data_IF_205694008945
#
_entry.id   IF_205694008945
#
_cell.length_a   1.000
_cell.length_b   1.000
_cell.length_c   1.000
_cell.angle_alpha   90.00
_cell.angle_beta   90.00
_cell.angle_gamma   90.00
#
_symmetry.space_group_name_H-M   'P 1'
#
loop_
_entity.id
_entity.type
_entity.pdbx_description
1 polymer ?
#
# COMPACT_ATOMS: atom_id res chain seq x y z
N UNK A 1 -92.13 61.67 71.02
CA UNK A 1 -93.10 62.19 71.51
C UNK A 1 -93.39 63.57 69.87
N UNK A 2 -93.91 63.16 68.80
CA UNK A 2 -94.24 64.21 68.29
C UNK A 2 -95.59 63.55 68.39
N UNK A 3 -96.63 64.87 68.39
CA UNK A 3 -98.15 64.59 68.54
C UNK A 3 -98.39 64.65 67.62
N UNK A 4 -99.40 63.69 66.87
CA UNK A 4 -99.21 63.72 65.89
C UNK A 4 -101.78 64.58 66.38
N UNK A 5 -101.56 65.91 65.46
CA UNK A 5 -103.21 65.97 65.57
C UNK A 5 -103.83 65.61 65.07
N UNK A 6 -104.55 64.66 64.97
CA UNK A 6 -105.94 63.83 64.42
C UNK A 6 -107.22 64.62 64.34
N UNK A 7 -107.08 66.22 63.62
CA UNK A 7 -108.25 67.29 63.59
C UNK A 7 -108.62 66.74 62.11
N UNK A 8 -109.88 66.34 61.56
CA UNK A 8 -110.57 66.68 60.55
C UNK A 8 -109.99 65.06 59.69
N UNK A 9 -109.95 64.28 59.62
CA UNK A 9 -110.02 63.49 58.21
C UNK A 9 -112.04 63.01 58.21
N UNK A 10 -111.98 63.81 56.63
CA UNK A 10 -113.52 63.64 55.70
C UNK A 10 -113.36 62.36 55.73
N UNK A 11 -114.24 61.43 55.55
CA UNK A 11 -113.87 59.79 54.90
C UNK A 11 -113.78 59.58 53.57
N UNK A 12 -113.90 61.01 52.98
CA UNK A 12 -113.20 60.85 51.70
C UNK A 12 -111.19 61.02 51.76
N UNK A 13 -110.94 61.69 52.32
CA UNK A 13 -109.04 61.57 52.76
C UNK A 13 -108.83 60.41 53.21
N UNK A 14 -109.48 59.90 54.23
CA UNK A 14 -108.93 58.43 54.42
C UNK A 14 -109.33 57.44 53.44
N UNK A 15 -110.35 57.29 52.45
CA UNK A 15 -110.16 56.37 51.55
C UNK A 15 -109.28 56.78 50.08
N UNK A 16 -109.06 58.08 50.04
CA UNK A 16 -107.81 58.35 48.98
C UNK A 16 -105.97 58.00 49.68
N UNK A 17 -106.27 58.46 50.69
CA UNK A 17 -104.72 57.44 51.43
C UNK A 17 -104.75 56.01 51.39
N UNK A 18 -105.69 55.51 51.40
CA UNK A 18 -106.50 53.84 51.75
C UNK A 18 -105.84 53.87 50.40
N UNK A 19 -106.48 53.99 49.24
CA UNK A 19 -106.49 53.66 47.81
C UNK A 19 -104.78 54.10 47.28
N UNK A 20 -104.34 55.15 47.97
CA UNK A 20 -102.83 55.39 47.28
C UNK A 20 -101.95 54.29 48.34
N UNK A 21 -102.45 54.12 49.44
CA UNK A 21 -101.50 52.80 50.48
C UNK A 21 -101.28 51.49 49.34
N UNK A 22 -103.39 51.02 49.36
CA UNK A 22 -103.18 49.62 48.10
C UNK A 22 -102.46 49.66 46.42
N UNK A 23 -102.43 50.94 46.32
CA UNK A 23 -101.76 50.93 45.05
C UNK A 23 -100.19 50.88 45.23
N UNK A 24 -100.23 51.59 46.10
CA UNK A 24 -98.40 51.44 46.78
C UNK A 24 -97.37 49.74 46.90
N UNK A 25 -98.90 49.39 47.62
CA UNK A 25 -98.45 48.00 47.98
C UNK A 25 -98.65 46.93 46.78
N UNK A 26 -99.87 47.50 45.73
CA UNK A 26 -99.38 46.29 44.14
C UNK A 26 -98.73 46.66 43.50
N UNK A 27 -97.79 48.45 43.82
CA UNK A 27 -96.03 48.15 43.09
C UNK A 27 -95.24 47.68 43.81
N UNK A 28 -95.37 48.04 45.34
CA UNK A 28 -93.93 47.17 46.02
C UNK A 28 -94.38 45.21 45.61
N UNK A 29 -95.57 44.96 45.43
CA UNK A 29 -95.72 43.43 45.24
C UNK A 29 -95.02 42.97 43.26
N UNK A 30 -95.29 43.99 42.70
CA UNK A 30 -94.62 43.82 41.40
C UNK A 30 -92.90 43.91 41.16
N UNK A 31 -92.61 44.96 42.19
CA UNK A 31 -91.26 45.11 42.16
C UNK A 31 -90.53 43.36 42.75
N UNK A 32 -91.54 43.00 43.82
CA UNK A 32 -90.61 42.15 44.52
C UNK A 32 -90.91 41.08 43.66
N UNK A 33 -91.80 40.75 42.52
CA UNK A 33 -91.89 39.65 41.33
C UNK A 33 -90.96 40.12 40.60
N UNK A 34 -90.68 41.13 40.07
CA UNK A 34 -89.97 41.70 39.46
C UNK A 34 -88.06 41.00 39.70
N UNK A 35 -88.16 41.41 40.87
CA UNK A 35 -86.95 40.96 41.69
C UNK A 35 -86.76 39.47 41.89
N UNK A 36 -87.79 38.78 42.12
CA UNK A 36 -87.30 37.29 42.52
C UNK A 36 -87.40 37.07 41.02
N UNK A 37 -88.17 37.12 40.11
CA UNK A 37 -87.59 36.93 38.40
C UNK A 37 -86.15 37.18 37.97
N UNK A 38 -85.96 38.18 38.15
CA UNK A 38 -84.21 38.39 37.80
C UNK A 38 -83.14 37.50 39.16
N UNK A 39 -83.86 37.43 40.11
CA UNK A 39 -82.51 36.28 41.02
C UNK A 39 -82.76 35.40 39.83
N UNK A 40 -83.96 34.58 39.92
CA UNK A 40 -84.00 33.15 39.07
C UNK A 40 -83.02 33.17 37.83
N UNK A 41 -83.17 34.14 37.12
CA UNK A 41 -83.04 34.42 35.56
C UNK A 41 -80.52 34.77 36.01
N UNK A 42 -80.42 35.30 37.01
CA UNK A 42 -79.13 35.26 37.36
C UNK A 42 -78.59 34.08 37.76
N UNK A 43 -79.17 33.35 39.04
CA UNK A 43 -78.77 32.16 39.68
C UNK A 43 -78.79 30.78 38.15
N UNK A 44 -79.46 31.04 37.18
CA UNK A 44 -79.61 30.21 35.53
C UNK A 44 -78.12 30.67 35.04
N UNK A 45 -78.17 31.64 34.40
CA UNK A 45 -76.76 32.26 34.14
C UNK A 45 -75.64 32.44 34.86
N UNK A 46 -75.48 32.32 35.82
CA UNK A 46 -74.19 32.06 36.85
C UNK A 46 -73.73 30.15 36.69
N UNK A 47 -74.86 29.64 36.54
CA UNK A 47 -74.41 28.20 36.29
C UNK A 47 -73.65 28.00 34.74
N UNK A 48 -74.68 28.61 33.79
CA UNK A 48 -74.18 28.69 32.81
C UNK A 48 -73.09 29.07 32.27
N UNK A 49 -72.32 30.13 32.86
CA UNK A 49 -70.98 30.84 32.78
C UNK A 49 -70.01 29.88 33.50
N UNK A 50 -70.62 29.49 35.08
CA UNK A 50 -69.86 28.30 35.62
C UNK A 50 -69.39 26.91 34.22
N UNK A 51 -70.54 26.65 33.90
CA UNK A 51 -69.94 25.44 33.08
C UNK A 51 -69.15 25.63 31.72
N UNK A 52 -69.46 26.94 30.71
CA UNK A 52 -68.11 27.47 29.82
C UNK A 52 -67.57 27.85 30.38
N UNK A 53 -66.75 28.13 31.47
CA UNK A 53 -65.70 28.45 32.26
C UNK A 53 -64.79 26.77 32.18
N UNK A 54 -65.62 26.09 32.37
CA UNK A 54 -64.88 24.47 32.58
C UNK A 54 -64.54 24.11 31.16
N UNK A 55 -65.58 23.96 30.43
CA UNK A 55 -65.39 24.41 29.36
C UNK A 55 -64.55 24.67 28.41
N UNK A 56 -63.91 26.31 28.32
CA UNK A 56 -63.09 26.62 28.52
C UNK A 56 -61.62 26.17 28.58
N UNK A 57 -61.79 26.17 29.93
CA UNK A 57 -60.60 25.13 30.64
C UNK A 57 -59.84 24.21 30.30
N UNK A 58 -61.00 23.14 29.78
CA UNK A 58 -60.62 22.04 29.38
C UNK A 58 -60.24 22.37 27.85
N UNK A 59 -60.88 22.67 27.06
CA UNK A 59 -60.36 22.94 25.76
C UNK A 59 -58.67 23.71 25.53
N UNK A 60 -58.35 24.49 26.81
CA UNK A 60 -57.45 24.82 26.95
C UNK A 60 -56.13 24.14 27.07
N UNK A 61 -56.51 23.20 27.78
CA UNK A 61 -55.27 22.27 28.29
C UNK A 61 -55.58 21.40 27.06
N UNK A 62 -56.44 20.73 26.05
CA UNK A 62 -56.41 20.09 24.72
C UNK A 62 -55.09 20.97 23.90
N UNK A 63 -56.03 22.21 23.75
CA UNK A 63 -54.96 23.47 22.88
C UNK A 63 -53.26 23.67 23.54
N UNK A 64 -53.08 23.43 24.56
CA UNK A 64 -51.75 23.41 24.90
C UNK A 64 -51.23 22.29 24.80
N UNK A 65 -51.98 20.64 24.78
CA UNK A 65 -50.96 19.58 24.32
C UNK A 65 -51.14 19.49 23.08
N UNK A 66 -52.04 19.91 21.91
CA UNK A 66 -51.34 20.08 20.72
C UNK A 66 -50.45 20.88 20.16
N UNK A 67 -50.50 21.71 20.65
CA UNK A 67 -49.51 23.15 20.59
C UNK A 67 -47.91 22.02 21.18
N UNK A 68 -47.42 21.78 22.29
CA UNK A 68 -46.51 20.39 22.34
C UNK A 68 -46.09 19.51 21.67
N UNK A 69 -47.26 18.63 21.44
CA UNK A 69 -46.79 17.36 20.05
C UNK A 69 -46.64 18.51 18.75
N UNK A 70 -47.19 19.43 17.98
CA UNK A 70 -46.70 20.04 17.03
C UNK A 70 -45.41 20.74 16.98
N UNK A 71 -44.68 21.34 18.15
CA UNK A 71 -43.49 21.67 18.19
C UNK A 71 -42.58 20.25 18.49
N UNK A 72 -42.81 19.19 18.64
CA UNK A 72 -42.08 18.14 18.60
C UNK A 72 -42.24 17.43 17.06
N UNK A 73 -43.15 17.30 16.95
CA UNK A 73 -43.46 17.12 14.97
C UNK A 73 -42.17 17.85 14.50
N UNK A 74 -41.96 19.10 14.81
CA UNK A 74 -40.98 19.87 13.74
C UNK A 74 -39.69 19.53 13.93
N UNK A 75 -39.45 19.51 15.13
CA UNK A 75 -38.10 19.06 15.60
C UNK A 75 -38.06 17.68 14.98
N UNK A 76 -39.21 16.98 14.74
CA UNK A 76 -38.71 15.12 14.16
C UNK A 76 -38.24 15.82 12.59
N UNK A 77 -39.15 16.45 11.80
CA UNK A 77 -38.90 17.06 10.98
C UNK A 77 -37.82 17.27 10.56
N UNK A 78 -37.30 18.33 11.03
CA UNK A 78 -36.01 19.11 11.07
C UNK A 78 -34.84 17.90 11.09
N UNK A 79 -34.85 16.64 11.86
CA UNK A 79 -33.83 15.84 11.84
C UNK A 79 -34.13 14.98 10.74
N UNK A 80 -35.22 14.79 10.07
CA UNK A 80 -35.39 13.87 9.07
C UNK A 80 -34.87 14.51 7.48
N UNK A 81 -35.06 16.03 7.92
CA UNK A 81 -34.47 17.12 6.53
C UNK A 81 -32.81 16.40 6.77
N UNK A 82 -31.92 16.71 8.12
CA UNK A 82 -31.05 17.20 8.21
C UNK A 82 -30.40 15.18 7.52
N UNK A 83 -31.29 14.39 7.60
CA UNK A 83 -30.77 12.70 6.99
C UNK A 83 -31.05 12.85 5.84
N UNK A 84 -32.31 13.46 5.41
CA UNK A 84 -32.36 13.52 3.81
C UNK A 84 -31.28 14.52 3.22
N UNK A 85 -30.90 15.10 3.58
CA UNK A 85 -29.81 16.32 3.10
C UNK A 85 -28.35 15.45 3.37
N UNK A 86 -28.28 14.93 4.14
CA UNK A 86 -26.92 14.03 4.19
C UNK A 86 -26.85 12.34 3.17
N UNK A 87 -28.37 11.92 2.90
CA UNK A 87 -28.43 10.87 2.20
C UNK A 87 -28.43 10.96 0.54
N UNK A 88 -28.34 12.36 0.17
CA UNK A 88 -28.75 13.07 -1.04
C UNK A 88 -26.71 13.18 -1.44
N UNK A 89 -25.86 13.88 -0.26
CA UNK A 89 -24.92 14.17 -0.48
C UNK A 89 -23.93 12.93 -0.65
N UNK A 90 -24.21 11.64 -0.11
CA UNK A 90 -23.46 10.09 0.02
C UNK A 90 -24.14 9.39 -1.58
N UNK A 91 -25.47 9.79 -1.65
CA UNK A 91 -25.60 9.27 -3.38
C UNK A 91 -25.12 10.00 -4.25
N UNK A 92 -24.43 11.22 -4.19
CA UNK A 92 -23.85 11.88 -5.33
C UNK A 92 -22.31 11.24 -5.61
N UNK A 93 -21.89 11.61 -3.64
CA UNK A 93 -19.99 10.69 -3.62
C UNK A 93 -20.35 9.12 -4.07
N UNK A 94 -21.47 8.27 -4.05
CA UNK A 94 -21.35 7.62 -4.25
C UNK A 94 -21.52 7.20 -6.20
N UNK A 95 -22.27 8.44 -6.75
CA UNK A 95 -21.92 8.18 -8.50
C UNK A 95 -20.84 8.27 -8.79
N UNK A 96 -20.00 9.54 -8.22
CA UNK A 96 -18.62 9.90 -8.61
C UNK A 96 -17.22 8.55 -8.35
N UNK A 97 -17.47 8.11 -7.33
CA UNK A 97 -16.93 6.64 -7.00
C UNK A 97 -17.13 5.72 -8.32
N UNK A 98 -18.36 5.73 -8.51
CA UNK A 98 -18.62 4.67 -9.47
C UNK A 98 -17.78 4.78 -10.78
N UNK A 99 -18.30 6.42 -11.18
CA UNK A 99 -17.48 6.69 -12.02
C UNK A 99 -15.73 6.56 -12.86
N UNK A 100 -15.49 7.01 -11.06
CA UNK A 100 -13.97 6.38 -11.39
C UNK A 100 -13.58 5.10 -11.53
N UNK A 101 -14.32 4.14 -10.70
CA UNK A 101 -14.04 2.44 -10.45
C UNK A 101 -14.39 2.29 -12.24
N UNK A 102 -14.96 2.71 -12.90
CA UNK A 102 -15.32 2.70 -14.54
C UNK A 102 -13.79 2.60 -15.36
N UNK A 103 -13.51 4.30 -15.06
CA UNK A 103 -12.41 4.58 -15.26
C UNK A 103 -10.97 3.32 -15.02
N UNK A 104 -10.92 2.87 -14.05
CA UNK A 104 -9.70 2.30 -13.51
C UNK A 104 -10.27 1.29 -14.25
N UNK A 105 -11.19 0.41 -14.25
CA UNK A 105 -11.46 -0.69 -14.80
C UNK A 105 -11.27 -0.77 -16.54
N UNK A 106 -11.53 0.10 -17.09
CA UNK A 106 -10.84 0.28 -18.31
C UNK A 106 -9.65 0.01 -18.46
N UNK A 107 -8.51 1.04 -17.56
CA UNK A 107 -7.01 1.08 -17.17
C UNK A 107 -6.49 -0.66 -17.11
N UNK A 108 -7.40 -1.27 -16.30
CA UNK A 108 -6.96 -2.62 -16.17
C UNK A 108 -7.32 -3.05 -17.33
N UNK A 109 -7.86 -3.45 -17.96
CA UNK A 109 -8.04 -4.10 -19.73
C UNK A 109 -6.96 -4.33 -20.37
N UNK A 110 -6.59 -2.45 -20.08
CA UNK A 110 -5.45 -2.63 -21.10
C UNK A 110 -4.19 -2.74 -20.92
N UNK A 111 -3.85 -2.55 -19.30
CA UNK A 111 -2.87 -3.65 -18.76
C UNK A 111 -2.75 -4.90 -19.21
N UNK A 112 -4.02 -5.22 -19.19
CA UNK A 112 -4.17 -7.36 -19.49
C UNK A 112 -3.46 -7.28 -21.14
N UNK A 113 -4.22 -6.49 -21.82
CA UNK A 113 -3.87 -6.20 -23.55
C UNK A 113 -2.17 -6.39 -23.63
N UNK A 114 -1.90 -5.19 -22.98
CA UNK A 114 -0.40 -4.92 -22.33
C UNK A 114 0.35 -6.69 -22.39
N UNK A 115 0.20 -6.90 -21.51
CA UNK A 115 0.34 -8.17 -20.94
C UNK A 115 0.54 -9.46 -21.51
N UNK A 116 -0.52 -9.58 -22.46
CA UNK A 116 -1.20 -10.21 -23.85
C UNK A 116 -0.09 -9.95 -24.47
N UNK A 117 0.21 -9.05 -25.10
CA UNK A 117 1.49 -8.69 -26.14
C UNK A 117 2.77 -8.92 -25.56
N UNK A 118 3.15 -8.47 -24.40
CA UNK A 118 4.67 -8.78 -23.74
C UNK A 118 4.50 -9.93 -23.59
N UNK A 119 3.32 -11.26 -23.56
CA UNK A 119 3.80 -12.17 -23.48
C UNK A 119 3.96 -13.00 -25.04
N UNK A 120 3.43 -12.23 -25.58
CA UNK A 120 3.81 -13.04 -27.06
C UNK A 120 5.00 -12.52 -27.77
N UNK A 121 5.73 -11.31 -27.54
CA UNK A 121 6.81 -11.03 -27.75
C UNK A 121 8.11 -11.55 -27.02
N UNK A 122 7.68 -12.55 -25.75
CA UNK A 122 8.80 -12.84 -25.26
C UNK A 122 8.82 -14.43 -25.72
N UNK A 123 7.53 -15.00 -26.24
CA UNK A 123 7.90 -16.11 -26.85
C UNK A 123 8.87 -15.98 -27.97
N UNK A 124 8.36 -15.26 -28.90
CA UNK A 124 9.42 -14.52 -30.16
C UNK A 124 10.76 -14.81 -29.58
N UNK A 125 10.81 -14.04 -28.72
CA UNK A 125 12.45 -13.96 -28.45
C UNK A 125 13.20 -15.08 -27.92
N UNK A 126 12.15 -15.63 -26.89
CA UNK A 126 12.93 -17.91 -26.63
C UNK A 126 13.80 -18.30 -28.22
N UNK A 127 12.30 -17.95 -29.18
CA UNK A 127 12.39 -18.47 -30.20
C UNK A 127 13.59 -18.24 -31.13
N UNK A 128 13.54 -16.84 -31.22
CA UNK A 128 15.08 -15.83 -31.93
C UNK A 128 16.51 -16.73 -30.95
N UNK A 129 16.05 -17.02 -29.34
CA UNK A 129 17.70 -17.53 -28.50
C UNK A 129 17.58 -18.64 -29.29
N UNK A 130 16.49 -19.74 -29.30
CA UNK A 130 17.00 -20.88 -29.86
C UNK A 130 17.77 -21.27 -30.75
N UNK A 131 17.53 -20.30 -31.69
CA UNK A 131 17.81 -20.44 -33.85
C UNK A 131 19.20 -20.14 -33.38
N UNK A 132 20.12 -18.80 -32.52
CA UNK A 132 20.88 -18.40 -32.48
C UNK A 132 22.09 -19.33 -31.85
N UNK A 133 21.21 -19.89 -30.33
CA UNK A 133 22.15 -21.21 -29.91
C UNK A 133 22.35 -22.72 -30.78
N UNK A 134 21.66 -22.79 -31.56
CA UNK A 134 21.57 -24.13 -33.32
C UNK A 134 22.64 -23.06 -33.79
N UNK A 135 22.54 -22.72 -34.65
CA UNK A 135 23.66 -21.65 -35.45
C UNK A 135 25.27 -21.31 -34.63
N UNK A 136 24.69 -21.07 -34.02
CA UNK A 136 26.45 -21.15 -32.12
C UNK A 136 26.87 -22.65 -32.27
N UNK A 137 26.05 -23.69 -32.13
CA UNK A 137 26.93 -24.46 -31.93
C UNK A 137 27.21 -25.42 -33.14
N UNK A 138 26.61 -24.57 -34.31
CA UNK A 138 26.80 -25.24 -35.81
C UNK A 138 28.58 -24.90 -36.39
N UNK A 139 28.62 -23.33 -35.92
CA UNK A 139 29.89 -22.70 -36.22
C UNK A 139 30.74 -23.33 -34.88
N UNK A 140 30.56 -23.47 -33.69
CA UNK A 140 31.59 -23.98 -32.90
C UNK A 140 32.02 -25.64 -33.34
N UNK A 141 31.42 -26.38 -34.14
CA UNK A 141 31.25 -27.49 -34.83
C UNK A 141 32.29 -27.95 -35.70
N UNK A 142 31.81 -26.61 -36.92
CA UNK A 142 32.52 -26.08 -37.79
C UNK A 142 34.30 -25.80 -37.29
N UNK A 143 34.38 -25.09 -36.46
CA UNK A 143 35.51 -24.36 -35.93
C UNK A 143 36.58 -25.28 -35.48
N UNK A 144 36.18 -26.34 -34.44
CA UNK A 144 36.47 -27.50 -33.76
C UNK A 144 37.05 -28.49 -35.14
N UNK A 145 36.45 -28.62 -35.91
CA UNK A 145 36.85 -29.30 -37.59
C UNK A 145 38.32 -28.61 -37.84
N UNK A 146 38.08 -27.32 -38.30
CA UNK A 146 38.88 -26.71 -38.56
C UNK A 146 40.04 -26.26 -37.86
N UNK A 147 40.07 -26.27 -36.35
CA UNK A 147 41.28 -26.24 -35.61
C UNK A 147 42.48 -27.45 -35.33
N UNK A 148 41.19 -28.79 -35.95
CA UNK A 148 41.94 -30.01 -35.55
C UNK A 148 42.63 -30.21 -37.19
N UNK A 149 42.70 -29.69 -38.02
CA UNK A 149 42.83 -30.13 -39.85
C UNK A 149 44.48 -28.65 -39.12
N UNK A 150 44.29 -28.15 -38.75
CA UNK A 150 45.08 -26.94 -38.58
C UNK A 150 46.79 -27.49 -37.69
N UNK A 151 46.02 -28.38 -36.73
CA UNK A 151 46.58 -28.74 -35.93
C UNK A 151 47.78 -30.25 -36.52
N UNK A 152 46.72 -30.96 -37.34
CA UNK A 152 47.10 -31.95 -37.93
C UNK A 152 48.46 -31.53 -38.55
N UNK A 153 48.49 -30.26 -39.87
CA UNK A 153 48.83 -29.59 -40.98
C UNK A 153 50.44 -29.20 -39.71
N UNK A 154 50.42 -28.66 -38.69
CA UNK A 154 51.24 -27.99 -38.05
C UNK A 154 52.19 -29.09 -37.41
N UNK A 155 51.83 -30.35 -37.28
CA UNK A 155 52.53 -31.00 -36.83
C UNK A 155 53.72 -31.97 -37.60
N UNK A 156 53.22 -31.84 -38.95
CA UNK A 156 53.97 -31.86 -40.39
C UNK A 156 54.86 -31.00 -40.77
N UNK A 157 54.90 -29.99 -39.94
CA UNK A 157 55.95 -28.66 -40.39
C UNK A 157 57.10 -28.87 -39.21
N UNK A 158 58.25 -29.06 -39.80
CA UNK A 158 59.49 -29.10 -39.28
C UNK A 158 59.80 -27.41 -38.82
N UNK A 159 59.32 -27.41 -37.60
CA UNK A 159 59.58 -25.91 -36.69
C UNK A 159 60.28 -26.11 -35.54
N UNK A 160 61.31 -25.17 -35.50
CA UNK A 160 62.16 -25.02 -34.03
C UNK A 160 61.47 -23.94 -33.19
N UNK A 161 60.68 -24.70 -32.45
CA UNK A 161 59.50 -24.35 -31.04
C UNK A 161 60.09 -22.78 -30.15
N UNK A 162 61.97 -23.16 -30.21
CA UNK A 162 62.68 -22.49 -29.73
C UNK A 162 62.91 -21.04 -29.98
N UNK A 163 62.52 -21.32 -31.35
CA UNK A 163 62.75 -19.25 -31.49
C UNK A 163 61.75 -18.38 -31.68
N UNK A 164 60.69 -19.02 -31.88
CA UNK A 164 59.23 -18.46 -32.70
C UNK A 164 59.16 -18.15 -31.09
N UNK A 165 59.25 -18.85 -29.98
CA UNK A 165 58.97 -18.19 -28.37
C UNK A 165 59.39 -17.27 -27.68
N UNK A 166 60.25 -17.58 -28.64
CA UNK A 166 61.58 -15.92 -28.23
C UNK A 166 60.97 -15.03 -29.08
N UNK A 167 60.48 -14.65 -29.80
CA UNK A 167 59.57 -14.02 -30.66
C UNK A 167 58.47 -13.12 -30.25
N UNK A 168 57.72 -13.80 -29.63
CA UNK A 168 56.22 -13.82 -29.09
C UNK A 168 56.56 -13.27 -28.01
N UNK A 169 57.41 -13.79 -26.68
CA UNK A 169 57.49 -13.05 -25.51
C UNK A 169 57.77 -11.43 -25.58
N UNK A 170 58.26 -10.95 -26.47
CA UNK A 170 58.50 -9.31 -27.00
C UNK A 170 56.80 -8.65 -26.72
N UNK A 171 55.92 -9.15 -27.07
CA UNK A 171 54.88 -8.67 -27.55
C UNK A 171 53.69 -8.09 -26.48
N UNK A 172 53.62 -8.95 -24.87
CA UNK A 172 52.89 -8.99 -24.74
C UNK A 172 52.81 -8.49 -22.90
N UNK A 173 52.59 -7.61 -22.42
CA UNK A 173 53.54 -7.31 -20.76
C UNK A 173 52.12 -6.48 -20.55
N UNK A 174 50.84 -6.63 -19.95
CA UNK A 174 50.23 -5.88 -18.78
C UNK A 174 50.13 -7.36 -17.89
N UNK A 175 50.94 -7.53 -17.04
CA UNK A 175 51.03 -8.66 -16.10
C UNK A 175 49.94 -8.01 -14.99
N UNK A 176 48.76 -8.50 -15.46
CA UNK A 176 47.79 -9.02 -14.18
C UNK A 176 48.33 -9.95 -13.33
N UNK A 177 48.48 -10.11 -11.87
CA UNK A 177 49.12 -10.98 -10.81
C UNK A 177 48.13 -11.92 -10.26
N UNK A 178 48.14 -13.02 -11.48
CA UNK A 178 46.61 -14.14 -11.47
C UNK A 178 48.22 -15.34 -10.78
N UNK A 179 48.24 -15.31 -9.68
CA UNK A 179 48.89 -16.77 -9.05
C UNK A 179 48.66 -17.01 -7.98
N UNK A 180 48.84 -18.39 -7.63
CA UNK A 180 48.05 -19.30 -6.48
C UNK A 180 48.41 -18.78 -4.81
N UNK A 181 48.48 -17.12 -4.77
CA UNK A 181 48.55 -16.66 -3.37
C UNK A 181 47.87 -15.10 -4.17
N UNK A 182 46.94 -15.35 -5.20
CA UNK A 182 46.49 -13.63 -5.52
C UNK A 182 45.63 -13.08 -4.23
N UNK A 183 45.53 -12.19 -3.34
CA UNK A 183 44.92 -11.78 -2.82
C UNK A 183 43.48 -11.18 -3.68
N UNK A 184 42.62 -11.92 -2.61
CA UNK A 184 41.16 -11.28 -3.27
C UNK A 184 40.34 -10.99 -1.89
N UNK A 185 39.23 -10.11 -2.65
CA UNK A 185 38.06 -9.84 -1.95
C UNK A 185 36.55 -9.99 -2.92
N UNK A 186 35.93 -11.12 -1.97
CA UNK A 186 34.42 -10.97 -2.25
C UNK A 186 33.41 -9.93 -1.69
N UNK A 187 32.14 -9.43 -2.19
CA UNK A 187 31.54 -8.57 -2.25
C UNK A 187 30.14 -9.12 -2.95
N UNK A 188 29.36 -9.58 -1.77
CA UNK A 188 27.81 -10.07 -2.53
C UNK A 188 26.53 -9.84 -2.32
N UNK A 189 26.00 -8.79 -3.10
CA UNK A 189 24.31 -8.63 -2.56
C UNK A 189 23.66 -9.62 -2.86
N UNK A 190 23.05 -10.17 -1.55
CA UNK A 190 22.43 -11.17 -1.25
C UNK A 190 21.17 -11.01 -1.97
N UNK A 191 20.52 -9.68 -1.91
CA UNK A 191 19.14 -9.67 -2.20
C UNK A 191 19.26 -9.62 -3.95
N UNK A 192 20.09 -9.23 -4.95
CA UNK A 192 20.18 -9.79 -6.17
C UNK A 192 20.61 -10.92 -5.97
N UNK A 193 21.41 -11.84 -5.53
CA UNK A 193 21.44 -13.08 -5.31
C UNK A 193 20.73 -14.15 -5.06
N UNK A 194 19.34 -13.95 -4.40
CA UNK A 194 18.32 -14.21 -4.00
C UNK A 194 17.27 -14.44 -4.57
N UNK A 195 16.98 -12.90 -5.01
CA UNK A 195 15.69 -12.77 -6.18
C UNK A 195 16.10 -12.95 -7.71
N UNK A 196 17.13 -13.67 -7.90
CA UNK A 196 17.55 -14.24 -9.04
C UNK A 196 17.86 -15.66 -9.33
N UNK A 197 17.77 -16.57 -7.82
CA UNK A 197 17.73 -17.75 -7.78
C UNK A 197 16.73 -17.99 -7.58
N UNK A 198 15.53 -17.31 -6.74
CA UNK A 198 14.36 -17.68 -6.53
C UNK A 198 13.64 -17.80 -7.71
N UNK A 199 13.59 -16.79 -8.57
CA UNK A 199 12.48 -16.52 -9.91
C UNK A 199 13.35 -17.58 -11.17
N UNK A 200 14.54 -17.96 -11.32
CA UNK A 200 14.97 -18.87 -12.40
C UNK A 200 15.08 -20.07 -11.91
N UNK A 201 15.57 -20.37 -11.04
CA UNK A 201 15.38 -22.41 -10.18
C UNK A 201 14.55 -22.47 -9.19
N UNK A 202 13.80 -21.87 -8.68
CA UNK A 202 13.28 -22.11 -7.24
C UNK A 202 14.16 -22.65 -6.29
N UNK A 203 15.01 -22.32 -6.15
CA UNK A 203 16.40 -22.60 -5.22
C UNK A 203 16.83 -21.15 -4.24
N UNK A 204 17.77 -21.56 -3.88
CA UNK A 204 18.28 -20.73 -2.73
C UNK A 204 19.86 -20.88 -3.10
N UNK A 205 20.63 -19.90 -3.10
CA UNK A 205 22.13 -20.25 -3.27
C UNK A 205 22.63 -20.46 -2.07
N UNK A 206 24.10 -21.74 -2.44
CA UNK A 206 24.89 -22.34 -1.55
C UNK A 206 25.99 -21.52 -1.32
N UNK A 207 25.50 -20.71 -0.22
CA UNK A 207 26.60 -19.28 0.14
C UNK A 207 28.56 -20.06 0.43
N UNK A 208 28.43 -21.26 1.34
CA UNK A 208 29.51 -22.56 1.41
C UNK A 208 30.41 -22.43 0.40
N UNK A 209 29.78 -23.33 -0.82
CA UNK A 209 30.46 -23.68 -1.53
C UNK A 209 30.45 -22.85 -2.99
N UNK A 210 29.69 -21.26 -2.44
CA UNK A 210 29.85 -21.03 -3.55
C UNK A 210 31.00 -19.59 -3.26
N UNK A 211 31.34 -19.21 -1.39
CA UNK A 211 32.50 -18.93 -1.23
C UNK A 211 33.97 -19.61 -1.62
N UNK A 212 33.70 -21.10 -1.89
CA UNK A 212 34.86 -22.10 -2.18
C UNK A 212 35.28 -21.75 -2.98
N UNK A 213 34.13 -22.01 -4.47
CA UNK A 213 34.22 -22.23 -5.65
C UNK A 213 34.71 -21.05 -6.59
N UNK A 214 34.04 -19.71 -5.73
CA UNK A 214 34.54 -18.35 -5.85
C UNK A 214 35.87 -18.19 -5.59
N UNK A 215 36.33 -18.34 -4.36
CA UNK A 215 38.03 -17.92 -4.00
C UNK A 215 38.66 -18.76 -4.75
N UNK A 216 38.49 -20.29 -4.70
CA UNK A 216 38.98 -21.61 -5.03
C UNK A 216 40.76 -21.24 -4.35
N UNK A 217 41.71 -21.41 -5.21
CA UNK A 217 43.20 -21.65 -4.62
C UNK A 217 43.69 -20.45 -3.47
N UNK A 218 42.97 -19.26 -4.18
CA UNK A 218 43.34 -18.23 -3.59
C UNK A 218 43.28 -17.16 -2.09
N UNK A 219 43.93 -16.22 -2.04
CA UNK A 219 44.11 -15.80 -0.44
C UNK A 219 43.35 -14.77 -0.59
N UNK A 220 42.07 -15.51 0.47
CA UNK A 220 40.55 -14.45 0.85
C UNK A 220 41.38 -13.53 2.00
N UNK A 221 41.17 -12.21 1.36
CA UNK A 221 40.93 -11.11 2.51
C UNK A 221 40.02 -10.52 2.83
N UNK A 222 38.82 -10.72 1.97
CA UNK A 222 37.46 -10.21 2.75
C UNK A 222 36.35 -10.81 2.02
N UNK A 223 35.37 -11.72 2.47
CA UNK A 223 33.87 -11.83 2.27
C UNK A 223 33.08 -11.10 2.42
N UNK A 224 32.00 -10.10 2.21
CA UNK A 224 31.31 -9.61 2.80
C UNK A 224 30.12 -9.78 2.01
N UNK A 225 29.04 -10.13 3.04
CA UNK A 225 27.91 -10.32 2.39
C UNK A 225 26.66 -9.11 3.06
N UNK A 226 26.02 -8.72 2.01
CA UNK A 226 25.18 -6.86 2.06
C UNK A 226 23.73 -7.78 2.38
N UNK A 227 22.94 -7.53 3.26
CA UNK A 227 21.16 -8.36 3.57
C UNK A 227 20.59 -7.16 3.88
N UNK A 228 19.42 -6.68 3.26
CA UNK A 228 18.52 -5.69 3.41
C UNK A 228 17.55 -6.35 4.15
N UNK A 229 16.94 -5.87 5.49
CA UNK A 229 15.82 -6.79 6.40
C UNK A 229 14.29 -6.10 5.94
N UNK A 230 13.39 -7.04 6.13
CA UNK A 230 12.40 -6.90 6.00
C UNK A 230 11.36 -6.95 7.23
N UNK A 231 10.85 -6.53 7.84
CA UNK A 231 9.94 -6.81 9.53
C UNK A 231 9.54 -7.87 9.58
N UNK A 232 8.97 -8.39 8.25
CA UNK A 232 7.85 -9.44 7.83
C UNK A 232 8.76 -10.90 8.17
N UNK A 233 10.18 -10.71 7.89
CA UNK A 233 10.92 -12.00 7.82
C UNK A 233 12.19 -12.27 8.70
N UNK A 234 12.02 -13.13 9.64
CA UNK A 234 13.09 -13.38 10.29
C UNK A 234 14.58 -13.94 9.47
N UNK A 235 15.15 -13.31 9.56
CA UNK A 235 16.08 -13.40 8.53
C UNK A 235 17.85 -14.03 10.29
N UNK A 236 17.28 -14.05 11.09
CA UNK A 236 18.82 -14.12 12.18
C UNK A 236 19.48 -15.31 11.94
N UNK A 237 18.87 -16.89 11.69
CA UNK A 237 19.21 -17.76 11.29
C UNK A 237 20.57 -17.53 10.31
N UNK A 238 19.82 -17.60 9.29
CA UNK A 238 20.63 -17.00 8.13
C UNK A 238 21.63 -16.27 8.55
N UNK A 239 21.50 -15.05 8.40
CA UNK A 239 22.97 -14.10 9.20
C UNK A 239 23.53 -14.92 10.07
N UNK A 240 23.22 -15.76 10.77
CA UNK A 240 24.18 -16.47 11.61
C UNK A 240 25.05 -17.33 10.97
N UNK A 241 24.41 -18.33 9.46
CA UNK A 241 24.65 -18.92 9.26
C UNK A 241 26.30 -18.53 7.96
N UNK A 242 26.21 -17.15 7.31
CA UNK A 242 26.84 -16.85 6.63
C UNK A 242 28.16 -16.54 7.61
N UNK A 243 27.82 -15.65 9.02
CA UNK A 243 28.78 -15.23 9.49
C UNK A 243 29.79 -16.50 10.13
N UNK A 244 28.89 -17.79 10.27
CA UNK A 244 29.79 -19.39 10.82
C UNK A 244 30.46 -19.53 9.45
N UNK A 245 30.14 -19.47 8.36
CA UNK A 245 30.91 -19.63 6.80
C UNK A 245 32.01 -18.73 6.87
N UNK A 246 32.05 -17.65 7.38
CA UNK A 246 33.08 -16.53 7.31
C UNK A 246 32.81 -15.50 6.67
N UNK A 247 31.36 -14.93 6.29
CA UNK A 247 31.04 -13.91 5.92
C UNK A 247 31.18 -12.71 6.58
N UNK A 248 31.55 -11.53 6.88
CA UNK A 248 31.22 -10.19 7.02
C UNK A 248 30.01 -9.86 6.86
N UNK A 249 28.92 -10.32 7.67
CA UNK A 249 27.85 -9.53 7.10
C UNK A 249 27.12 -8.18 7.35
N UNK A 250 26.87 -7.25 6.40
CA UNK A 250 26.43 -5.88 6.52
C UNK A 250 25.11 -6.06 6.70
N UNK A 251 23.96 -5.10 7.57
CA UNK A 251 22.98 -5.63 7.44
C UNK A 251 21.78 -4.10 7.55
N UNK A 252 20.54 -3.62 6.48
CA UNK A 252 19.87 -2.71 6.66
C UNK A 252 18.31 -2.96 6.89
N UNK A 253 17.61 -1.92 7.88
CA UNK A 253 16.63 -2.01 7.71
C UNK A 253 15.70 -1.39 6.58
N UNK A 254 15.10 -2.29 5.71
CA UNK A 254 14.21 -1.55 4.68
C UNK A 254 13.14 -0.26 5.80
N UNK A 255 13.62 0.78 5.25
CA UNK A 255 12.77 2.46 6.36
C UNK A 255 11.49 2.31 4.96
N UNK A 256 10.22 1.66 5.49
CA UNK A 256 9.29 2.39 4.70
C UNK A 256 8.97 4.26 4.93
N UNK A 257 8.86 4.41 3.94
CA UNK A 257 8.86 6.05 3.66
C UNK A 257 7.63 6.04 4.09
N UNK A 258 7.02 7.96 4.62
CA UNK A 258 5.86 8.28 4.61
C UNK A 258 5.66 8.90 3.01
N UNK A 259 4.79 7.78 2.81
CA UNK A 259 4.58 7.48 1.30
C UNK A 259 4.26 6.39 0.45
N UNK A 260 4.55 5.32 1.07
CA UNK A 260 4.86 3.97 0.24
C UNK A 260 5.52 3.79 -0.25
N UNK A 261 6.76 4.02 -0.78
CA UNK A 261 8.18 3.67 -1.52
C UNK A 261 9.00 3.64 -0.56
N UNK A 262 9.33 2.22 -0.38
CA UNK A 262 10.68 1.59 0.51
C UNK A 262 11.93 1.94 -0.41
N UNK A 263 12.65 2.43 0.27
CA UNK A 263 14.34 2.60 -0.23
C UNK A 263 14.84 1.99 0.99
N UNK A 264 15.79 1.01 0.22
CA UNK A 264 16.93 0.70 0.85
C UNK A 264 17.74 -0.59 -0.17
N UNK A 265 18.62 -0.16 -1.01
CA UNK A 265 19.61 -1.19 -1.36
C UNK A 265 21.12 -0.57 -0.72
N UNK A 266 22.07 -2.08 -0.74
CA UNK A 266 23.16 -1.61 -0.79
C UNK A 266 24.53 -0.74 -1.17
N UNK A 267 23.74 -0.29 -2.50
CA UNK A 267 24.87 0.26 -3.19
C UNK A 267 25.85 0.81 -3.48
N UNK A 268 25.44 1.61 -2.35
CA UNK A 268 26.80 3.07 -2.05
C UNK A 268 27.21 2.67 -0.89
N UNK A 269 26.48 1.95 0.19
CA UNK A 269 27.64 1.20 1.63
C UNK A 269 28.45 0.46 0.59
N UNK A 270 27.89 -0.61 -0.31
CA UNK A 270 29.17 -1.43 -1.10
C UNK A 270 29.94 -1.02 -1.88
N UNK A 271 29.90 0.09 -2.05
CA UNK A 271 31.01 0.85 -3.23
C UNK A 271 31.86 1.32 -2.26
N UNK A 272 31.33 1.93 -1.36
CA UNK A 272 32.58 2.35 -0.40
C UNK A 272 33.19 0.83 0.33
N UNK A 273 32.64 -0.12 0.74
CA UNK A 273 33.22 -0.90 1.38
C UNK A 273 34.30 -1.38 0.09
N UNK A 274 34.05 -1.50 -1.18
CA UNK A 274 34.84 -2.14 -2.29
C UNK A 274 35.52 -1.28 -2.44
N UNK A 275 35.82 0.11 -2.37
CA UNK A 275 37.14 0.99 -2.70
C UNK A 275 38.24 1.02 -1.32
N UNK A 276 37.65 0.75 -0.02
CA UNK A 276 38.21 0.55 1.20
C UNK A 276 39.57 -0.78 0.05
N UNK A 277 39.08 -1.53 -0.38
CA UNK A 277 40.11 -2.43 -0.82
C UNK A 277 41.00 -2.37 -2.14
N UNK A 278 41.12 -0.91 -2.72
CA UNK A 278 41.66 -0.95 -3.96
C UNK A 278 43.19 -1.58 -4.03
N UNK A 279 43.79 -1.03 -2.77
CA UNK A 279 45.39 -1.11 -2.35
C UNK A 279 45.81 -2.92 -1.72
N UNK A 280 44.94 -3.45 -1.31
CA UNK A 280 44.85 -4.63 -0.22
C UNK A 280 44.76 -5.84 -1.35
N UNK A 281 44.41 -6.12 -2.46
CA UNK A 281 43.71 -7.02 -2.70
C UNK A 281 44.33 -7.04 -4.66
N UNK A 282 44.86 -7.94 -5.44
CA UNK A 282 44.83 -8.34 -6.45
C UNK A 282 43.97 -8.71 -7.07
N UNK A 283 42.73 -9.13 -7.19
CA UNK A 283 41.34 -9.43 -7.77
C UNK A 283 40.15 -8.70 -6.66
N UNK A 284 39.09 -8.52 -7.36
CA UNK A 284 37.91 -8.13 -7.11
C UNK A 284 36.72 -8.30 -7.54
N UNK A 285 36.04 -9.23 -6.56
CA UNK A 285 35.16 -9.95 -6.91
C UNK A 285 33.46 -9.71 -6.56
N UNK A 286 32.75 -9.15 -7.38
CA UNK A 286 31.33 -9.14 -7.10
C UNK A 286 30.40 -9.80 -7.72
N UNK A 287 29.64 -10.18 -6.55
CA UNK A 287 28.54 -11.38 -6.92
C UNK A 287 27.47 -10.01 -6.56
N UNK A 288 27.40 -9.65 -7.80
CA UNK A 288 26.30 -8.89 -8.53
C UNK A 288 26.11 -8.90 -10.18
N UNK A 289 24.58 -9.21 -10.49
CA UNK A 289 23.68 -8.23 -11.65
C UNK A 289 24.04 -7.00 -12.26
N UNK A 290 24.15 -6.26 -11.03
CA UNK A 290 23.93 -4.50 -11.31
C UNK A 290 24.62 -3.71 -12.12
N UNK A 291 24.09 -3.28 -12.79
CA UNK A 291 25.31 -2.37 -14.05
C UNK A 291 25.23 -0.85 -13.32
N UNK A 292 24.85 -0.32 -12.17
CA UNK A 292 25.47 0.69 -11.29
C UNK A 292 26.94 0.42 -10.77
N UNK A 293 27.47 -0.42 -10.84
CA UNK A 293 28.56 -0.85 -10.34
C UNK A 293 30.19 -0.74 -11.71
N UNK A 294 29.34 -0.58 -12.67
CA UNK A 294 29.81 -0.29 -13.71
C UNK A 294 30.99 0.93 -13.96
N UNK A 295 31.24 1.92 -12.94
CA UNK A 295 32.35 2.71 -12.72
C UNK A 295 33.70 2.16 -11.80
N UNK A 296 32.97 1.31 -10.82
CA UNK A 296 34.04 0.41 -9.74
C UNK A 296 34.67 -0.08 -10.72
N UNK A 297 34.12 -0.73 -11.44
CA UNK A 297 35.16 -1.97 -12.62
C UNK A 297 36.13 -0.95 -13.04
N UNK A 298 35.52 -0.35 -13.71
CA UNK A 298 36.81 0.72 -14.41
C UNK A 298 37.65 1.22 -13.57
N UNK A 299 37.42 1.48 -12.18
CA UNK A 299 38.18 2.09 -11.65
C UNK A 299 39.68 1.42 -11.12
N UNK A 300 38.86 0.04 -10.53
CA UNK A 300 40.14 -0.83 -10.19
C UNK A 300 41.00 -2.15 -11.40
N UNK A 301 40.36 -1.84 -12.64
CA UNK A 301 41.08 -2.08 -13.68
C UNK A 301 42.31 -1.37 -14.33
N UNK A 302 41.75 0.63 -13.97
CA UNK A 302 42.39 1.27 -14.29
C UNK A 302 43.65 1.25 -13.54
N UNK A 303 43.55 0.79 -12.16
CA UNK A 303 44.08 0.24 -11.03
C UNK A 303 45.09 -0.90 -10.99
N UNK A 304 45.02 -2.22 -11.66
CA UNK A 304 45.60 -3.12 -12.54
C UNK A 304 45.51 -4.29 -11.20
N UNK A 305 44.04 -4.18 -10.72
CA UNK A 305 43.32 -4.96 -10.21
C UNK A 305 42.14 -5.86 -11.03
N UNK A 306 42.16 -7.32 -11.06
CA UNK A 306 41.19 -7.49 -11.82
C UNK A 306 40.11 -7.74 -11.45
N UNK A 307 38.95 -7.50 -12.10
CA UNK A 307 37.56 -7.82 -11.46
C UNK A 307 37.00 -8.67 -12.59
N UNK A 308 36.22 -9.54 -11.30
CA UNK A 308 35.62 -10.88 -11.52
C UNK A 308 33.92 -10.65 -11.06
N UNK A 309 33.25 -11.20 -12.06
CA UNK A 309 31.69 -11.22 -11.78
C UNK A 309 31.13 -11.97 -11.44
N UNK A 310 30.55 -12.60 -10.60
CA UNK A 310 30.13 -14.06 -10.26
C UNK A 310 28.26 -13.74 -10.64
N UNK A 311 27.23 -14.69 -11.36
CA UNK A 311 26.15 -13.32 -11.15
C UNK A 311 25.01 -14.57 -11.73
N UNK A 312 24.11 -14.78 -12.07
CA UNK A 312 22.86 -15.48 -12.84
C UNK A 312 23.22 -14.56 -14.45
N UNK A 313 23.66 -15.39 -14.97
CA UNK A 313 23.83 -14.60 -16.86
C UNK A 313 22.17 -13.99 -17.38
N UNK A 314 21.39 -14.55 -17.05
CA UNK A 314 19.95 -13.84 -17.57
C UNK A 314 19.68 -12.32 -16.45
N UNK A 315 20.22 -12.36 -15.95
CA UNK A 315 20.06 -11.59 -14.66
C UNK A 315 20.62 -10.37 -14.01
N UNK A 316 22.01 -10.57 -14.95
CA UNK A 316 23.47 -9.56 -15.26
C UNK A 316 22.82 -8.19 -16.44
N UNK A 317 23.56 -7.21 -16.41
CA UNK A 317 23.60 -6.56 -17.13
C UNK A 317 24.76 -6.28 -17.91
N UNK A 318 24.30 -5.99 -19.50
CA UNK A 318 25.37 -6.36 -20.44
C UNK A 318 26.67 -5.59 -20.16
N UNK A 319 26.84 -4.70 -19.82
CA UNK A 319 27.36 -3.68 -20.02
C UNK A 319 28.42 -3.98 -18.76
N UNK A 320 28.13 -4.31 -17.77
CA UNK A 320 29.06 -5.51 -16.59
C UNK A 320 29.76 -6.35 -17.34
N UNK A 321 29.00 -7.03 -17.91
CA UNK A 321 29.46 -8.50 -18.39
C UNK A 321 30.91 -7.93 -19.51
N UNK A 322 30.79 -7.03 -20.57
CA UNK A 322 31.34 -7.06 -21.21
C UNK A 322 32.71 -5.90 -20.98
N UNK A 323 32.92 -5.36 -19.61
CA UNK A 323 33.79 -4.82 -19.13
C UNK A 323 34.26 -5.51 -18.19
N UNK A 324 33.85 -6.83 -17.37
CA UNK A 324 34.49 -7.48 -16.88
C UNK A 324 35.76 -8.15 -17.09
N UNK A 325 36.72 -8.73 -16.68
CA UNK A 325 37.81 -9.15 -16.79
C UNK A 325 37.78 -10.69 -17.14
N UNK A 326 36.90 -11.06 -16.13
CA UNK A 326 35.98 -12.61 -16.05
C UNK A 326 34.73 -12.47 -15.87
N UNK A 327 33.84 -12.97 -16.37
CA UNK A 327 32.39 -13.32 -15.94
C UNK A 327 32.07 -14.83 -15.69
N UNK A 328 31.36 -15.07 -14.27
CA UNK A 328 31.11 -16.56 -13.90
C UNK A 328 30.21 -16.55 -13.69
N UNK A 329 28.96 -17.13 -14.70
CA UNK A 329 27.83 -17.30 -14.39
C UNK A 329 27.01 -18.61 -12.98
N UNK A 330 26.37 -18.65 -12.79
CA UNK A 330 26.25 -19.06 -11.51
C UNK A 330 25.29 -19.96 -12.09
N UNK A 331 25.41 -21.60 -11.70
CA UNK A 331 24.76 -22.51 -12.74
C UNK A 331 24.21 -23.28 -11.39
N UNK A 332 23.50 -24.37 -11.92
CA UNK A 332 22.26 -25.16 -10.71
C UNK A 332 23.58 -26.24 -9.78
N UNK A 333 24.72 -25.82 -10.05
CA UNK A 333 25.96 -26.31 -9.31
C UNK A 333 26.17 -25.97 -7.62
N UNK A 334 25.90 -24.73 -7.87
CA UNK A 334 25.44 -23.37 -6.10
C UNK A 334 24.50 -23.41 -6.00
N UNK A 335 23.53 -24.25 -6.78
CA UNK A 335 21.97 -23.99 -5.85
C UNK A 335 21.62 -25.41 -4.88
N UNK A 336 20.56 -24.54 -3.76
CA UNK A 336 20.29 -25.95 -2.75
C UNK A 336 18.96 -25.45 -3.03
N UNK A 337 18.44 -26.95 -3.77
CA UNK A 337 16.97 -27.03 -3.78
C UNK A 337 16.00 -26.86 -2.67
N UNK A 338 15.08 -26.55 -2.65
CA UNK A 338 13.83 -26.08 -1.37
C UNK A 338 13.88 -27.44 -1.34
N UNK A 339 13.41 -28.23 -0.15
CA UNK A 339 12.87 -29.57 0.20
C UNK A 339 11.36 -29.25 0.37
N UNK A 340 10.78 -28.09 0.89
CA UNK A 340 9.61 -27.69 1.15
C UNK A 340 8.15 -27.11 -0.24
N UNK A 341 8.86 -27.10 -1.22
CA UNK A 341 8.29 -26.64 -2.42
C UNK A 341 8.32 -27.93 -3.42
N UNK A 342 8.29 -29.17 -3.44
CA UNK A 342 7.50 -30.18 -4.71
C UNK A 342 6.96 -29.84 -5.42
N UNK A 343 6.36 -29.06 -5.81
CA UNK A 343 5.08 -28.61 -6.50
C UNK A 343 5.82 -27.59 -8.15
N UNK A 344 6.83 -28.04 -9.15
CA UNK A 344 6.97 -27.68 -9.92
C UNK A 344 8.29 -28.43 -10.84
N UNK A 345 7.59 -29.81 -11.08
CA UNK A 345 8.52 -30.40 -11.99
C UNK A 345 7.69 -30.60 -13.38
N UNK A 346 8.04 -29.37 -14.25
CA UNK A 346 7.68 -29.56 -15.73
C UNK A 346 9.03 -28.32 -16.25
N UNK A 347 9.88 -29.07 -16.43
CA UNK A 347 11.36 -29.38 -17.22
C UNK A 347 10.56 -29.80 -18.53
N UNK A 348 10.50 -29.09 -19.60
CA UNK A 348 10.12 -29.42 -21.11
C UNK A 348 11.15 -30.83 -21.15
N UNK A 349 10.94 -31.79 -21.68
CA UNK A 349 11.63 -32.66 -22.29
C UNK A 349 12.20 -32.04 -23.39
N UNK A 350 13.29 -33.27 -23.25
CA UNK A 350 14.22 -33.01 -24.40
C UNK A 350 13.31 -33.67 -25.73
N UNK A 351 12.92 -33.50 -26.54
CA UNK A 351 12.68 -33.70 -27.87
C UNK A 351 14.12 -33.05 -28.97
#
# INVERSE_FOLDING_TARGET
MVKWEMDGLTDDKATDLAAELQESEKTKAKLIERSKFQYRENKRFKKTIEKLVLEKNDLKRELNRVIQENQKLKKRMKSIQEKLDKMQQLDKENKELKEELAGEREKLKEIATLKAEKNQLLAKCEESKKQISYIMEMILAERYELISRLKGLIRDIPVDYKEIEKKMKLNNKVKHRTGKNSQVALFVDVQNMFYSAKNLYNGRLDYEKFLEITVGDRTLVQATAYIVQTPDIDQTKFISLLRSIGYVVRTMDLKTGTGGFAKGNWDVGMTIDILNMIDKIDTLILATGDGDFVPIVKLFQKRGIRVEIVSFAYNTAIDLKEIADRFYPITEELLIQDPSNSYSKNLPERS
#
